data_IF_708035595642
#
_entry.id   IF_708035595642
#
_cell.length_a   1.000
_cell.length_b   1.000
_cell.length_c   1.000
_cell.angle_alpha   90.00
_cell.angle_beta   90.00
_cell.angle_gamma   90.00
#
_symmetry.space_group_name_H-M   'P 1'
#
loop_
_entity.id
_entity.type
_entity.pdbx_description
1 polymer ?
#
# COMPACT_ATOMS: atom_id res chain seq x y z
N UNK A 1 19.53 15.90 20.02
CA UNK A 1 18.81 14.99 19.51
C UNK A 1 18.40 15.13 18.46
N UNK A 2 18.05 13.87 17.29
CA UNK A 2 18.11 14.26 15.75
C UNK A 2 16.15 14.57 15.23
N UNK A 3 15.78 15.41 14.66
CA UNK A 3 14.15 15.01 14.70
C UNK A 3 14.25 14.23 13.46
N UNK A 4 12.73 13.35 13.81
CA UNK A 4 12.38 12.50 13.62
C UNK A 4 12.92 12.38 11.49
N UNK A 5 12.07 13.71 11.05
CA UNK A 5 12.04 13.83 9.37
C UNK A 5 13.51 14.13 8.92
N UNK A 6 14.69 14.67 9.55
CA UNK A 6 15.90 14.36 9.62
C UNK A 6 16.17 12.79 9.60
N UNK A 7 16.27 12.58 10.70
CA UNK A 7 16.57 11.02 10.81
C UNK A 7 16.41 9.79 9.79
N UNK A 8 14.69 10.22 9.43
CA UNK A 8 14.01 9.34 8.48
C UNK A 8 15.05 9.56 6.45
N UNK A 9 14.81 11.02 6.32
CA UNK A 9 15.53 11.24 5.52
C UNK A 9 17.11 11.12 4.92
N UNK A 10 18.05 11.11 5.93
CA UNK A 10 19.10 10.82 5.89
C UNK A 10 19.50 9.08 5.91
N UNK A 11 18.50 8.05 6.48
CA UNK A 11 18.25 6.99 6.64
C UNK A 11 17.73 6.29 4.74
N UNK A 12 16.88 7.14 4.76
CA UNK A 12 16.18 6.67 3.21
C UNK A 12 17.58 7.25 1.98
N UNK A 13 18.35 8.12 2.43
CA UNK A 13 19.07 8.92 1.39
C UNK A 13 20.53 7.64 1.32
N UNK A 14 20.66 6.79 2.56
CA UNK A 14 21.66 5.73 2.21
C UNK A 14 21.09 4.46 1.73
N UNK A 15 19.83 4.11 1.91
CA UNK A 15 18.99 3.03 1.17
C UNK A 15 19.18 2.98 -0.54
N UNK A 16 19.76 1.85 -0.61
CA UNK A 16 19.19 2.15 -2.11
C UNK A 16 18.17 1.60 -2.61
N UNK A 17 17.93 1.47 -3.80
CA UNK A 17 16.49 0.22 -4.59
C UNK A 17 17.26 -0.83 -5.14
N UNK A 18 16.52 -2.36 -4.56
CA UNK A 18 16.44 -3.58 -5.47
C UNK A 18 17.04 -3.51 -6.97
N UNK A 19 17.93 -3.87 -6.78
CA UNK A 19 18.34 -4.23 -8.52
C UNK A 19 18.23 -5.53 -9.03
N UNK A 20 18.29 -6.53 -8.59
CA UNK A 20 17.29 -7.68 -8.82
C UNK A 20 16.40 -8.12 -8.91
N UNK A 21 15.57 -8.75 -9.80
CA UNK A 21 14.07 -8.92 -10.46
C UNK A 21 13.85 -10.08 -10.70
N UNK A 22 12.59 -10.68 -10.74
CA UNK A 22 12.22 -12.10 -11.09
C UNK A 22 10.44 -11.88 -11.97
N UNK A 23 10.65 -12.65 -12.73
CA UNK A 23 9.43 -12.79 -13.84
C UNK A 23 8.17 -13.79 -12.62
N UNK A 24 6.99 -13.49 -12.98
CA UNK A 24 5.70 -14.12 -11.93
C UNK A 24 4.62 -13.36 -12.67
N UNK A 25 3.61 -14.89 -12.92
CA UNK A 25 2.79 -15.00 -13.19
C UNK A 25 1.46 -14.16 -12.06
N UNK A 26 0.48 -13.14 -12.69
CA UNK A 26 0.16 -12.54 -11.92
C UNK A 26 -0.60 -13.22 -11.35
N UNK A 27 -1.27 -14.16 -10.84
CA UNK A 27 -1.84 -14.90 -10.01
C UNK A 27 -0.75 -15.15 -8.21
N UNK A 28 0.22 -15.06 -8.57
CA UNK A 28 1.50 -15.28 -7.85
C UNK A 28 1.97 -13.54 -7.75
N UNK A 29 1.48 -12.23 -8.04
CA UNK A 29 2.32 -11.24 -8.30
C UNK A 29 2.11 -10.18 -6.95
N UNK A 30 0.69 -10.74 -6.25
CA UNK A 30 -0.32 -9.91 -5.45
C UNK A 30 1.05 -9.63 -4.04
N UNK A 31 1.04 -7.98 -3.68
CA UNK A 31 1.44 -7.41 -2.72
C UNK A 31 2.96 -7.46 -3.12
N UNK A 32 3.40 -7.90 -4.57
CA UNK A 32 4.74 -7.57 -4.72
C UNK A 32 4.98 -5.99 -5.26
N UNK A 33 6.17 -5.72 -5.97
CA UNK A 33 6.38 -4.38 -6.60
C UNK A 33 7.00 -4.00 -7.74
N UNK A 34 6.44 -3.70 -9.03
CA UNK A 34 6.82 -3.48 -10.18
C UNK A 34 8.19 -3.14 -10.10
N UNK A 35 8.78 -3.73 -11.12
CA UNK A 35 10.29 -3.72 -11.40
C UNK A 35 10.82 -3.28 -12.36
N UNK A 36 9.34 -2.83 -13.38
CA UNK A 36 9.37 -2.53 -14.88
C UNK A 36 8.13 -1.59 -14.90
N UNK A 37 8.70 -0.50 -15.79
CA UNK A 37 7.35 0.61 -16.77
C UNK A 37 6.35 -0.90 -17.50
N UNK A 38 4.85 -1.38 -17.45
CA UNK A 38 4.22 -1.80 -17.95
C UNK A 38 3.65 -1.17 -18.96
N UNK A 39 3.95 -1.71 -20.29
CA UNK A 39 3.15 -1.02 -21.55
C UNK A 39 2.12 -1.82 -21.83
N UNK A 40 0.80 -1.26 -22.68
CA UNK A 40 0.03 -1.95 -22.79
C UNK A 40 -0.33 -2.34 -24.33
N UNK A 41 -0.17 -4.04 -24.44
CA UNK A 41 0.02 -4.06 -25.77
C UNK A 41 -1.05 -3.94 -26.65
N UNK A 42 -2.28 -3.74 -26.00
CA UNK A 42 -3.52 -3.36 -26.67
C UNK A 42 -4.08 -1.84 -26.72
N UNK A 43 -5.39 -1.87 -27.41
CA UNK A 43 -6.41 -0.57 -27.01
C UNK A 43 -7.58 -1.68 -25.86
N UNK A 44 -7.92 -0.74 -25.02
CA UNK A 44 -9.31 -1.05 -24.32
C UNK A 44 -10.28 0.06 -24.52
N UNK A 45 -11.37 -0.27 -25.28
CA UNK A 45 -11.82 -1.32 -25.43
C UNK A 45 -11.04 -1.47 -27.23
N UNK A 46 -10.89 -3.01 -27.43
CA UNK A 46 -9.66 -3.64 -28.35
C UNK A 46 -10.55 -3.27 -29.89
N UNK A 47 -11.93 -2.25 -30.03
CA UNK A 47 -12.84 -2.20 -30.98
C UNK A 47 -13.70 -1.51 -30.88
N UNK A 48 -14.00 -0.44 -31.96
CA UNK A 48 -15.45 0.52 -31.39
C UNK A 48 -16.67 -0.63 -30.80
N UNK A 49 -17.13 0.01 -29.66
CA UNK A 49 -18.36 -1.32 -29.25
C UNK A 49 -19.60 -0.63 -29.00
N UNK A 50 -20.52 -0.97 -28.82
CA UNK A 50 -21.52 -0.56 -28.54
C UNK A 50 -22.04 -0.11 -26.81
N UNK A 51 -22.26 1.10 -26.25
CA UNK A 51 -22.31 1.25 -24.84
C UNK A 51 -23.81 1.31 -24.39
N UNK A 52 -25.09 0.58 -25.36
CA UNK A 52 -26.31 1.06 -24.58
C UNK A 52 -26.85 -0.48 -26.14
N UNK A 53 -28.00 -0.90 -25.27
CA UNK A 53 -28.62 -2.26 -25.95
C UNK A 53 -29.33 -1.61 -26.95
N UNK A 54 -29.76 -1.72 -28.33
CA UNK A 54 -30.31 -1.04 -29.45
C UNK A 54 -29.83 -1.07 -30.69
N UNK A 55 -29.89 -0.35 -31.62
CA UNK A 55 -29.93 -0.34 -33.39
C UNK A 55 -28.68 0.29 -33.55
N UNK A 56 -27.57 -0.29 -34.19
CA UNK A 56 -26.88 0.39 -35.47
C UNK A 56 -27.59 1.22 -36.01
N UNK A 57 -27.26 2.40 -36.43
CA UNK A 57 -27.84 3.10 -37.94
C UNK A 57 -26.63 3.56 -38.26
N UNK A 58 -26.59 3.97 -39.66
CA UNK A 58 -26.22 5.52 -40.27
C UNK A 58 -27.12 6.47 -40.20
N UNK A 59 -27.06 7.62 -40.00
CA UNK A 59 -27.32 8.94 -39.83
C UNK A 59 -28.49 9.30 -41.00
N UNK A 60 -27.31 9.05 -42.40
CA UNK A 60 -27.48 9.48 -43.79
C UNK A 60 -29.18 8.15 -44.21
N UNK A 61 -29.00 7.30 -43.04
CA UNK A 61 -30.31 6.39 -43.95
C UNK A 61 -31.64 7.35 -42.71
N UNK A 62 -31.55 7.40 -41.59
CA UNK A 62 -32.78 8.17 -41.15
C UNK A 62 -32.91 9.63 -41.18
N UNK A 63 -31.99 9.85 -42.13
CA UNK A 63 -32.72 11.65 -42.65
C UNK A 63 -33.65 11.48 -44.03
N UNK A 64 -33.24 10.39 -44.54
CA UNK A 64 -34.21 9.63 -45.48
C UNK A 64 -35.43 9.06 -45.10
N UNK A 65 -35.41 8.51 -44.03
CA UNK A 65 -36.85 7.78 -43.32
C UNK A 65 -36.38 7.08 -41.87
N UNK A 66 -37.26 7.57 -41.05
CA UNK A 66 -37.04 7.15 -39.81
C UNK A 66 -37.61 5.97 -39.09
N UNK A 67 -38.07 5.01 -40.92
CA UNK A 67 -38.63 3.34 -40.21
C UNK A 67 -37.64 3.25 -41.27
N UNK A 68 -36.68 2.31 -40.35
CA UNK A 68 -35.27 1.24 -41.10
C UNK A 68 -36.02 -0.39 -41.10
N UNK A 69 -35.35 -1.31 -42.02
CA UNK A 69 -35.54 -2.69 -42.13
C UNK A 69 -34.88 -3.65 -40.93
N UNK A 70 -34.62 -4.54 -40.21
CA UNK A 70 -33.43 -5.10 -39.94
C UNK A 70 -32.90 -6.18 -40.19
N UNK A 71 -31.30 -6.01 -40.46
CA UNK A 71 -30.94 -6.67 -41.78
C UNK A 71 -29.99 -7.71 -40.88
N UNK A 72 -30.04 -7.92 -39.32
CA UNK A 72 -29.60 -8.58 -38.40
C UNK A 72 -28.91 -8.28 -37.26
N UNK A 73 -28.09 -9.13 -36.19
CA UNK A 73 -27.82 -8.58 -34.94
C UNK A 73 -26.39 -8.64 -34.76
N UNK A 74 -26.19 -7.72 -34.24
CA UNK A 74 -24.38 -7.64 -33.60
C UNK A 74 -24.60 -8.18 -31.74
N UNK A 75 -23.68 -9.24 -31.10
CA UNK A 75 -23.46 -9.50 -30.17
C UNK A 75 -22.08 -9.67 -29.47
N UNK A 76 -22.35 -9.18 -28.37
CA UNK A 76 -20.52 -9.41 -27.61
C UNK A 76 -20.65 -10.88 -28.00
N UNK A 77 -18.76 -11.03 -28.39
CA UNK A 77 -18.81 -12.52 -28.68
C UNK A 77 -18.77 -12.70 -30.17
N UNK A 78 -19.43 -12.29 -30.76
CA UNK A 78 -21.04 -12.46 -32.09
C UNK A 78 -21.14 -11.54 -32.55
N UNK A 79 -19.63 -10.95 -33.40
CA UNK A 79 -20.47 -9.65 -34.62
C UNK A 79 -21.06 -9.68 -35.36
N UNK A 80 -21.86 -9.13 -35.81
CA UNK A 80 -22.96 -9.11 -37.29
C UNK A 80 -21.57 -9.00 -38.31
N UNK A 81 -22.08 -10.18 -38.94
CA UNK A 81 -21.25 -10.57 -40.60
C UNK A 81 -21.92 -10.26 -41.38
N UNK A 82 -21.79 -9.79 -42.25
CA UNK A 82 -22.34 -9.12 -43.43
C UNK A 82 -22.51 -7.98 -44.06
N UNK A 83 -22.65 -7.69 -45.41
CA UNK A 83 -23.36 -6.42 -46.07
C UNK A 83 -24.50 -6.19 -45.24
N UNK A 84 -24.85 -4.66 -44.66
CA UNK A 84 -26.61 -4.29 -44.84
C UNK A 84 -26.89 -3.20 -45.57
N UNK A 85 -27.83 -3.59 -46.25
CA UNK A 85 -28.22 -2.81 -47.37
C UNK A 85 -28.72 -1.46 -46.73
N UNK A 86 -29.05 0.21 -47.74
CA UNK A 86 -29.61 1.02 -47.34
C UNK A 86 -30.89 0.98 -46.67
N UNK A 87 -31.51 2.07 -45.88
CA UNK A 87 -32.59 1.94 -45.27
C UNK A 87 -32.76 0.85 -44.07
N UNK A 88 -31.73 0.45 -43.21
CA UNK A 88 -31.46 -0.89 -42.74
C UNK A 88 -30.78 -0.43 -41.46
N UNK A 89 -31.15 -1.31 -40.29
CA UNK A 89 -30.47 -0.42 -38.92
C UNK A 89 -30.09 -2.53 -38.52
N UNK A 90 -29.27 -2.29 -37.32
CA UNK A 90 -28.19 -3.63 -37.04
C UNK A 90 -28.89 -3.65 -35.50
N UNK A 91 -29.50 -4.70 -34.89
CA UNK A 91 -30.31 -4.58 -33.82
C UNK A 91 -28.76 -5.09 -33.25
N UNK A 92 -28.61 -4.44 -32.23
CA UNK A 92 -26.36 -4.11 -31.63
C UNK A 92 -27.03 -4.40 -29.82
N UNK A 93 -26.27 -5.32 -29.05
CA UNK A 93 -26.03 -5.34 -27.41
C UNK A 93 -25.05 -4.38 -27.19
N UNK A 94 -25.19 -3.75 -25.77
CA UNK A 94 -23.87 -3.45 -25.29
C UNK A 94 -22.63 -4.58 -25.16
N UNK A 95 -21.13 -3.68 -25.47
CA UNK A 95 -20.39 -4.43 -25.55
C UNK A 95 -20.14 -5.37 -26.91
N UNK A 96 -21.03 -4.84 -28.20
CA UNK A 96 -20.95 -5.89 -29.35
C UNK A 96 -20.06 -4.73 -30.19
N UNK A 97 -19.64 -5.31 -31.17
CA UNK A 97 -18.76 -4.26 -32.32
C UNK A 97 -19.63 -4.00 -33.24
N UNK A 98 -19.34 -2.55 -33.43
CA UNK A 98 -19.95 -1.98 -34.02
C UNK A 98 -19.96 -2.14 -35.60
N UNK A 99 -21.06 -1.94 -36.42
CA UNK A 99 -21.08 -2.82 -37.40
C UNK A 99 -20.45 -1.67 -38.70
N UNK A 100 -19.83 -2.16 -39.27
CA UNK A 100 -18.61 -1.47 -40.58
C UNK A 100 -19.46 -0.23 -40.97
N UNK A 101 -19.15 1.15 -41.10
CA UNK A 101 -20.27 2.07 -41.76
C UNK A 101 -21.34 2.72 -40.70
N UNK A 102 -21.76 2.13 -39.74
CA UNK A 102 -22.69 2.80 -38.54
C UNK A 102 -22.08 3.76 -38.04
N UNK A 103 -23.01 4.98 -37.78
CA UNK A 103 -22.49 6.40 -37.07
C UNK A 103 -22.81 6.81 -35.57
N UNK A 104 -23.43 5.90 -35.43
CA UNK A 104 -24.42 5.98 -34.10
C UNK A 104 -25.33 4.46 -33.25
N UNK A 105 -25.75 4.57 -32.23
CA UNK A 105 -26.31 3.66 -31.87
C UNK A 105 -27.77 4.13 -30.99
N UNK A 106 -28.65 3.99 -31.34
CA UNK A 106 -29.97 4.51 -30.20
C UNK A 106 -30.24 3.00 -29.87
N UNK A 107 -30.90 4.33 -28.59
CA UNK A 107 -31.06 2.71 -27.28
C UNK A 107 -32.37 2.17 -27.66
N UNK A 108 -32.74 1.08 -27.12
CA UNK A 108 -34.05 0.07 -27.48
C UNK A 108 -35.12 1.06 -27.14
N UNK A 109 -35.09 1.37 -25.57
CA UNK A 109 -35.90 2.54 -25.49
C UNK A 109 -36.59 3.79 -26.27
N UNK A 110 -35.93 4.08 -27.06
CA UNK A 110 -36.14 5.36 -27.84
C UNK A 110 -36.68 4.58 -29.38
N UNK A 111 -36.81 3.09 -29.84
CA UNK A 111 -36.96 2.68 -30.94
C UNK A 111 -38.48 1.97 -30.68
N UNK A 112 -39.64 2.35 -31.99
CA UNK A 112 -40.29 1.19 -31.74
C UNK A 112 -40.70 0.17 -32.56
N UNK A 113 -40.71 -0.61 -31.83
CA UNK A 113 -40.65 -2.31 -33.18
C UNK A 113 -41.75 -2.70 -34.12
N UNK A 114 -42.44 -2.40 -35.23
CA UNK A 114 -43.14 -2.49 -36.13
C UNK A 114 -44.15 -3.82 -35.48
N UNK A 115 -44.86 -4.07 -36.39
CA UNK A 115 -45.57 -5.93 -36.62
C UNK A 115 -45.22 -6.54 -37.75
N UNK A 116 -44.35 -5.63 -38.90
CA UNK A 116 -43.64 -5.73 -40.08
C UNK A 116 -42.74 -6.03 -40.15
N UNK A 117 -41.86 -6.18 -38.51
CA UNK A 117 -40.06 -6.52 -38.04
C UNK A 117 -39.60 -5.32 -38.84
N UNK A 118 -40.02 -3.43 -39.04
CA UNK A 118 -39.71 -2.73 -39.35
C UNK A 118 -38.99 -2.22 -37.97
N UNK A 119 -38.12 -0.99 -37.99
CA UNK A 119 -38.08 -0.40 -36.44
C UNK A 119 -38.40 1.00 -36.88
N UNK A 120 -38.65 1.80 -35.73
CA UNK A 120 -39.22 3.48 -36.28
C UNK A 120 -38.56 4.08 -35.20
N UNK A 121 -37.70 5.06 -35.40
CA UNK A 121 -36.49 5.86 -34.50
C UNK A 121 -37.96 7.31 -34.17
N UNK A 122 -37.38 7.47 -32.82
CA UNK A 122 -38.63 8.99 -32.55
C UNK A 122 -37.52 10.21 -32.76
N UNK A 123 -36.20 10.18 -32.68
CA UNK A 123 -35.46 11.33 -33.23
C UNK A 123 -33.96 10.64 -33.97
N UNK A 124 -33.50 11.57 -34.08
CA UNK A 124 -32.37 11.51 -34.84
C UNK A 124 -31.37 11.77 -34.03
N UNK A 125 -30.21 10.60 -34.18
CA UNK A 125 -28.92 10.76 -33.40
C UNK A 125 -28.05 11.71 -33.24
N UNK A 126 -27.26 11.97 -32.63
CA UNK A 126 -26.06 12.63 -32.44
C UNK A 126 -24.93 11.64 -33.49
N UNK A 127 -24.10 12.11 -34.28
CA UNK A 127 -23.25 11.12 -34.95
C UNK A 127 -22.05 10.63 -33.19
N UNK A 128 -21.65 9.67 -33.48
CA UNK A 128 -21.06 8.63 -32.70
C UNK A 128 -21.96 8.35 -31.20
N UNK A 129 -22.99 8.65 -31.36
CA UNK A 129 -23.73 8.42 -29.95
C UNK A 129 -23.93 6.94 -29.41
N UNK A 130 -23.84 6.55 -28.34
CA UNK A 130 -23.70 5.62 -27.86
C UNK A 130 -22.47 4.81 -28.39
N UNK A 131 -21.24 5.43 -29.50
CA UNK A 131 -20.65 4.51 -29.08
C UNK A 131 -19.07 4.70 -27.99
N UNK A 132 -18.30 3.35 -27.84
CA UNK A 132 -17.49 3.64 -27.40
C UNK A 132 -16.07 3.32 -28.12
N UNK A 133 -15.46 4.00 -28.20
CA UNK A 133 -14.40 4.40 -29.27
C UNK A 133 -13.37 3.43 -29.00
N UNK A 134 -12.65 2.65 -29.98
CA UNK A 134 -11.43 1.59 -29.84
C UNK A 134 -10.31 2.42 -28.91
N UNK A 135 -9.54 1.96 -28.03
CA UNK A 135 -8.72 2.82 -26.98
C UNK A 135 -9.14 3.79 -26.10
N UNK A 136 -10.49 4.53 -25.93
CA UNK A 136 -11.01 5.08 -24.91
C UNK A 136 -10.35 4.81 -23.72
N UNK A 137 -10.37 3.59 -23.32
CA UNK A 137 -9.78 3.90 -21.65
C UNK A 137 -8.40 3.95 -21.75
N UNK A 138 -7.63 2.72 -22.37
CA UNK A 138 -6.10 2.72 -22.64
C UNK A 138 -5.82 2.40 -23.88
N UNK A 139 -4.66 3.24 -24.66
CA UNK A 139 -3.93 2.99 -25.97
C UNK A 139 -3.19 2.19 -25.67
N UNK A 140 -2.79 0.92 -26.69
CA UNK A 140 -1.41 0.50 -27.12
C UNK A 140 -0.31 1.25 -27.14
N UNK A 141 0.54 1.08 -26.14
CA UNK A 141 1.65 1.76 -25.94
C UNK A 141 1.40 2.60 -24.75
N UNK A 142 0.65 3.04 -24.39
CA UNK A 142 0.00 3.26 -22.43
C UNK A 142 1.10 2.92 -21.63
N UNK A 143 2.07 3.36 -20.63
CA UNK A 143 2.22 3.28 -19.45
C UNK A 143 0.97 3.04 -18.66
N UNK A 144 1.28 1.61 -18.12
CA UNK A 144 -0.23 1.48 -17.58
C UNK A 144 0.13 1.65 -15.87
N UNK A 145 1.29 0.93 -15.83
CA UNK A 145 1.76 0.79 -14.34
C UNK A 145 3.35 1.24 -14.35
N UNK A 146 4.18 1.97 -13.48
CA UNK A 146 5.40 2.38 -13.44
C UNK A 146 6.14 1.46 -12.62
N UNK A 147 7.53 1.36 -13.15
CA UNK A 147 8.18 0.62 -11.68
C UNK A 147 8.64 1.01 -10.85
N UNK A 148 8.36 0.46 -9.67
CA UNK A 148 7.89 0.66 -8.31
C UNK A 148 6.53 1.13 -7.64
N UNK A 149 5.63 0.53 -8.34
CA UNK A 149 3.82 0.55 -8.36
C UNK A 149 3.76 -0.46 -7.62
N UNK A 150 3.06 -0.72 -6.53
CA UNK A 150 2.19 -1.59 -6.35
C UNK A 150 1.26 -2.47 -6.85
N UNK A 151 1.82 -3.95 -6.85
CA UNK A 151 1.02 -5.27 -8.00
C UNK A 151 0.01 -5.74 -6.52
N UNK A 152 -1.93 -4.78 -6.61
CA UNK A 152 -2.70 -5.06 -5.79
C UNK A 152 -4.11 -5.67 -6.66
N UNK A 153 -4.89 -5.57 -5.47
CA UNK A 153 -5.92 -6.09 -6.63
C UNK A 153 -6.92 -5.03 -7.30
N UNK A 154 -6.66 -3.93 -7.38
CA UNK A 154 -6.56 -2.74 -8.73
C UNK A 154 -5.92 -2.99 -9.81
N UNK A 155 -4.32 -2.77 -9.55
CA UNK A 155 -3.44 -3.22 -10.65
C UNK A 155 -3.71 -4.52 -11.27
N UNK A 156 -3.69 -5.91 -10.60
CA UNK A 156 -3.46 -6.89 -10.99
C UNK A 156 -5.27 -6.77 -12.26
N UNK A 157 -6.21 -7.07 -12.06
CA UNK A 157 -6.98 -6.71 -13.11
C UNK A 157 -6.62 -5.53 -14.09
N UNK A 158 -6.28 -4.96 -13.94
CA UNK A 158 -5.97 -4.40 -15.09
C UNK A 158 -4.85 -4.14 -16.12
N UNK A 159 -3.59 -5.43 -16.01
CA UNK A 159 -2.81 -5.74 -16.02
C UNK A 159 -3.73 -7.35 -17.48
N UNK A 160 -4.36 -8.15 -16.14
CA UNK A 160 -5.31 -9.19 -16.73
C UNK A 160 -6.21 -8.85 -18.44
N UNK A 161 -7.08 -7.66 -17.74
CA UNK A 161 -8.01 -6.36 -19.07
C UNK A 161 -6.87 -6.23 -20.00
N UNK A 162 -5.41 -6.61 -20.00
CA UNK A 162 -5.01 -6.05 -21.21
C UNK A 162 -4.01 -7.23 -21.65
N UNK A 163 -4.20 -8.85 -21.44
CA UNK A 163 -3.99 -10.27 -21.72
C UNK A 163 -2.55 -10.22 -20.91
N UNK A 164 -1.93 -9.27 -20.29
CA UNK A 164 -0.62 -9.47 -19.97
C UNK A 164 -1.00 -10.83 -18.90
N UNK A 165 0.26 -11.98 -19.10
CA UNK A 165 -0.30 -13.05 -18.26
C UNK A 165 1.21 -13.01 -16.92
N UNK A 166 2.11 -12.51 -17.35
CA UNK A 166 3.49 -12.21 -16.27
C UNK A 166 3.64 -10.70 -16.52
N UNK A 167 4.23 -10.54 -15.54
CA UNK A 167 5.17 -9.74 -14.65
C UNK A 167 6.23 -9.61 -14.13
N UNK A 168 7.27 -7.99 -14.21
CA UNK A 168 8.52 -8.40 -13.48
C UNK A 168 8.21 -7.78 -12.37
N UNK A 169 8.41 -8.40 -11.34
CA UNK A 169 8.64 -7.71 -9.98
C UNK A 169 10.09 -7.91 -9.13
N UNK A 170 9.93 -7.02 -8.29
CA UNK A 170 11.32 -6.82 -7.00
C UNK A 170 11.04 -8.69 -6.41
N UNK A 171 12.37 -8.87 -5.94
CA UNK A 171 11.75 -9.95 -4.81
C UNK A 171 11.20 -9.29 -3.72
N UNK A 172 10.77 -10.40 -2.59
CA UNK A 172 10.26 -9.90 -1.42
C UNK A 172 11.82 -9.61 -0.67
N UNK A 173 11.76 -8.75 0.28
CA UNK A 173 12.69 -8.39 1.06
C UNK A 173 13.11 -9.62 2.19
N UNK A 174 14.24 -9.80 2.56
CA UNK A 174 14.89 -11.25 3.35
C UNK A 174 14.98 -10.00 4.46
N UNK A 175 14.02 -10.75 5.20
CA UNK A 175 14.46 -9.75 6.86
C UNK A 175 14.70 -10.59 8.16
N UNK A 176 16.31 -10.90 8.68
CA UNK A 176 15.81 -11.27 9.49
C UNK A 176 15.80 -10.61 11.23
N UNK A 177 15.20 -11.26 11.74
CA UNK A 177 15.00 -10.55 13.32
C UNK A 177 15.28 -11.53 14.23
N UNK A 178 16.01 -10.59 15.34
CA UNK A 178 16.30 -11.33 16.60
C UNK A 178 15.75 -10.54 17.65
N UNK A 179 16.08 -10.79 19.10
CA UNK A 179 16.04 -10.10 20.08
C UNK A 179 16.89 -10.21 20.85
N UNK A 180 17.67 -9.61 22.26
CA UNK A 180 18.63 -9.64 22.94
C UNK A 180 17.75 -9.45 24.51
N UNK A 181 18.27 -10.13 25.47
CA UNK A 181 18.30 -10.25 26.82
C UNK A 181 18.00 -11.09 27.55
N UNK A 182 18.52 -11.57 28.45
CA UNK A 182 18.62 -12.37 29.66
C UNK A 182 17.11 -12.75 30.11
N UNK A 183 16.54 -11.84 29.88
CA UNK A 183 15.23 -11.62 30.49
C UNK A 183 14.40 -12.23 30.17
N UNK A 184 14.47 -12.21 28.56
CA UNK A 184 13.34 -12.59 27.46
C UNK A 184 13.02 -14.35 27.63
N UNK A 185 11.60 -14.67 27.33
CA UNK A 185 11.55 -16.00 27.48
C UNK A 185 10.54 -16.05 26.28
N UNK A 186 10.65 -17.51 25.13
CA UNK A 186 9.27 -17.36 24.77
C UNK A 186 8.39 -17.37 25.25
N UNK A 187 7.02 -16.82 24.07
CA UNK A 187 6.00 -17.35 24.05
C UNK A 187 5.61 -18.79 24.82
N UNK A 188 4.80 -19.12 25.39
CA UNK A 188 4.21 -20.44 25.90
C UNK A 188 4.79 -20.78 26.98
N UNK A 189 5.82 -20.77 27.14
CA UNK A 189 6.90 -21.30 28.28
C UNK A 189 6.53 -20.39 29.68
N UNK A 190 6.99 -21.40 30.97
CA UNK A 190 6.05 -20.76 31.69
C UNK A 190 7.63 -19.18 32.48
N UNK A 191 7.62 -18.25 33.26
CA UNK A 191 8.23 -17.09 33.50
C UNK A 191 8.58 -17.45 34.95
N UNK A 192 9.79 -17.42 34.95
CA UNK A 192 10.70 -17.15 36.20
C UNK A 192 10.51 -15.90 36.85
N UNK A 193 11.39 -15.97 38.06
CA UNK A 193 11.24 -14.54 38.74
C UNK A 193 12.42 -13.50 37.84
N UNK A 194 12.02 -12.60 37.58
CA UNK A 194 12.37 -11.72 36.62
C UNK A 194 12.86 -11.68 35.03
N UNK A 195 12.18 -12.64 34.92
CA UNK A 195 11.62 -12.92 33.22
C UNK A 195 10.55 -12.28 32.70
N UNK A 196 10.20 -12.01 31.59
CA UNK A 196 9.28 -11.41 30.59
C UNK A 196 8.89 -11.96 29.74
N UNK A 197 8.32 -12.00 28.64
CA UNK A 197 8.13 -12.61 27.55
C UNK A 197 8.66 -11.76 25.82
N UNK A 198 9.39 -12.03 25.19
CA UNK A 198 9.48 -11.72 24.08
C UNK A 198 8.43 -10.70 23.22
N UNK A 199 7.66 -10.03 23.74
CA UNK A 199 6.46 -9.76 22.59
C UNK A 199 6.94 -8.51 21.46
N UNK A 200 8.59 -8.16 21.55
CA UNK A 200 8.81 -7.22 20.76
C UNK A 200 8.95 -7.82 19.22
N UNK A 201 9.68 -8.82 19.21
CA UNK A 201 10.08 -9.75 18.15
C UNK A 201 8.95 -10.57 18.04
N UNK A 202 7.96 -10.77 18.53
CA UNK A 202 6.82 -11.10 17.74
C UNK A 202 5.80 -10.05 17.24
N UNK A 203 5.89 -8.96 17.64
CA UNK A 203 5.36 -7.88 17.07
C UNK A 203 5.88 -7.49 15.64
N UNK A 204 6.99 -7.31 16.16
CA UNK A 204 7.78 -6.96 14.29
C UNK A 204 7.56 -8.02 13.58
N UNK A 205 8.06 -9.42 13.78
CA UNK A 205 7.41 -10.27 12.70
C UNK A 205 5.93 -10.20 12.04
N UNK A 206 4.96 -10.07 13.33
CA UNK A 206 4.03 -9.78 12.43
C UNK A 206 3.84 -8.36 11.20
N UNK A 207 4.37 -7.57 11.69
CA UNK A 207 4.52 -6.11 10.97
C UNK A 207 5.08 -6.71 10.06
N UNK A 208 6.03 -7.14 9.72
CA UNK A 208 7.31 -7.49 8.45
C UNK A 208 6.39 -8.85 7.77
N UNK A 209 5.33 -9.63 7.84
CA UNK A 209 4.91 -10.44 7.20
C UNK A 209 3.61 -9.46 6.88
N UNK A 210 3.03 -8.68 7.32
CA UNK A 210 2.05 -7.77 6.68
C UNK A 210 2.40 -6.72 5.30
N UNK A 211 3.94 -6.38 5.57
CA UNK A 211 4.32 -5.62 4.89
C UNK A 211 5.27 -6.70 3.83
N UNK A 212 4.39 -7.98 3.95
CA UNK A 212 5.31 -9.06 2.71
C UNK A 212 6.69 -9.10 2.38
N UNK A 213 6.97 -9.14 3.51
CA UNK A 213 8.84 -9.54 3.87
C UNK A 213 8.95 -11.01 3.84
N UNK A 214 10.18 -11.80 3.37
CA UNK A 214 10.34 -13.36 4.25
C UNK A 214 10.88 -13.06 5.23
N UNK A 215 10.36 -13.28 6.11
CA UNK A 215 10.56 -12.80 7.83
C UNK A 215 11.98 -14.56 8.40
N UNK A 216 13.37 -14.18 8.26
CA UNK A 216 14.21 -14.57 8.85
C UNK A 216 14.10 -15.01 10.63
N UNK A 217 13.20 -15.78 11.59
CA UNK A 217 13.55 -15.89 12.54
C UNK A 217 14.90 -16.23 13.67
N UNK A 218 15.30 -15.85 13.81
CA UNK A 218 16.74 -15.99 14.63
C UNK A 218 16.78 -16.29 16.17
N UNK A 219 15.40 -15.66 16.55
CA UNK A 219 15.30 -16.27 18.21
C UNK A 219 15.33 -14.83 19.01
N UNK A 220 15.71 -15.45 20.84
CA UNK A 220 16.16 -14.69 21.65
C UNK A 220 17.88 -15.24 21.23
N UNK A 221 18.36 -14.23 21.63
CA UNK A 221 20.29 -14.86 22.07
C UNK A 221 20.17 -13.96 23.21
N UNK A 222 21.15 -14.51 23.94
CA UNK A 222 21.62 -14.78 25.70
C UNK A 222 22.94 -13.18 25.46
N UNK A 223 22.64 -12.54 26.32
CA UNK A 223 23.90 -11.19 26.68
C UNK A 223 25.33 -12.02 26.55
N UNK A 224 25.61 -12.80 25.06
CA UNK A 224 27.01 -13.35 25.39
C UNK A 224 27.36 -12.61 23.82
N UNK A 225 28.40 -11.95 23.63
CA UNK A 225 29.33 -10.81 22.61
C UNK A 225 29.26 -12.20 21.66
N UNK A 226 29.71 -13.54 21.84
CA UNK A 226 30.50 -14.02 20.80
C UNK A 226 29.29 -14.91 20.19
N UNK A 227 28.48 -15.45 20.53
CA UNK A 227 27.39 -15.84 20.36
C UNK A 227 26.23 -15.01 19.29
N UNK A 228 25.97 -13.51 19.82
CA UNK A 228 25.80 -12.44 18.64
C UNK A 228 26.58 -12.25 17.96
N UNK A 229 27.60 -12.01 17.64
CA UNK A 229 28.83 -11.78 17.17
C UNK A 229 28.59 -12.66 15.61
N UNK A 230 28.49 -13.99 15.73
CA UNK A 230 28.12 -15.36 15.31
C UNK A 230 26.91 -15.59 14.22
N UNK A 231 25.39 -14.80 15.29
CA UNK A 231 24.36 -14.37 14.54
C UNK A 231 24.28 -13.57 13.98
N UNK A 232 25.02 -12.39 14.48
CA UNK A 232 25.17 -11.56 13.13
C UNK A 232 25.40 -11.66 11.66
N UNK A 233 26.75 -12.48 12.09
CA UNK A 233 28.01 -13.22 10.55
C UNK A 233 26.74 -13.46 9.78
N UNK A 234 25.84 -14.64 10.28
CA UNK A 234 24.62 -15.85 10.11
C UNK A 234 23.75 -14.76 9.42
N UNK A 235 23.08 -14.10 9.94
CA UNK A 235 21.63 -12.92 9.71
C UNK A 235 22.22 -12.27 8.66
N UNK A 236 23.30 -11.26 8.22
CA UNK A 236 23.66 -10.36 7.17
C UNK A 236 24.58 -11.67 6.25
N UNK A 237 24.29 -12.78 5.77
CA UNK A 237 24.53 -13.71 4.76
C UNK A 237 23.22 -14.09 4.26
N UNK A 238 22.26 -14.20 5.23
CA UNK A 238 20.56 -14.88 4.72
C UNK A 238 20.12 -13.65 4.18
N UNK A 239 19.95 -12.15 4.75
CA UNK A 239 18.55 -11.65 4.83
C UNK A 239 19.61 -9.98 4.28
N UNK A 240 18.42 -9.24 3.54
CA UNK A 240 18.79 -7.50 3.14
C UNK A 240 18.84 -7.29 4.15
N UNK A 241 18.37 -7.35 5.23
CA UNK A 241 17.80 -6.33 6.50
C UNK A 241 18.45 -7.18 8.13
N UNK A 242 18.94 -6.74 8.54
CA UNK A 242 19.22 -7.42 10.12
C UNK A 242 18.03 -6.38 10.77
N UNK A 243 17.10 -6.86 12.05
CA UNK A 243 16.22 -6.23 12.74
C UNK A 243 16.48 -6.74 14.31
N UNK A 244 16.87 -5.75 15.26
CA UNK A 244 17.17 -6.39 16.65
C UNK A 244 16.10 -5.47 17.59
N UNK A 245 15.44 -5.98 18.23
CA UNK A 245 14.96 -5.64 19.48
C UNK A 245 15.62 -5.85 21.02
N UNK A 246 16.05 -4.71 21.46
CA UNK A 246 16.94 -4.72 22.20
C UNK A 246 18.36 -4.20 21.92
N UNK A 247 19.34 -4.07 22.75
CA UNK A 247 20.64 -3.55 22.88
C UNK A 247 21.33 -2.65 22.16
N UNK A 248 20.34 -1.59 21.98
CA UNK A 248 20.67 -0.38 21.45
C UNK A 248 20.53 0.75 22.67
N UNK A 249 20.45 0.33 23.62
CA UNK A 249 20.17 1.16 24.79
C UNK A 249 21.87 1.80 24.96
N UNK A 250 22.04 3.14 25.53
CA UNK A 250 23.70 3.46 25.77
C UNK A 250 23.91 3.18 26.97
N UNK A 251 23.65 1.93 27.59
CA UNK A 251 23.78 1.51 29.35
C UNK A 251 25.61 1.27 29.24
N UNK A 252 25.61 0.65 30.20
CA UNK A 252 27.33 -0.39 30.78
C UNK A 252 27.45 -1.53 30.07
N UNK A 253 26.42 -2.00 29.53
CA UNK A 253 26.80 -3.57 28.84
C UNK A 253 26.60 -3.39 27.90
N UNK A 254 26.98 -2.52 27.04
CA UNK A 254 26.71 -2.86 25.73
C UNK A 254 27.60 -3.44 24.61
N UNK A 255 27.93 -4.72 24.79
CA UNK A 255 29.08 -5.63 23.55
C UNK A 255 28.18 -5.36 22.17
N UNK A 256 26.76 -5.48 22.11
CA UNK A 256 26.07 -4.54 20.81
C UNK A 256 26.95 -3.37 20.12
N UNK A 257 27.10 -2.58 21.08
CA UNK A 257 27.91 -1.20 19.79
C UNK A 257 29.08 -2.28 19.36
N UNK A 258 30.23 -2.56 20.02
CA UNK A 258 31.35 -3.32 19.96
C UNK A 258 31.07 -3.99 18.59
N UNK A 259 30.33 -5.21 19.09
CA UNK A 259 29.96 -5.88 17.62
C UNK A 259 29.48 -5.84 16.77
N UNK A 260 28.39 -4.67 16.68
CA UNK A 260 28.13 -3.91 15.27
C UNK A 260 29.13 -3.11 14.62
N UNK A 261 30.27 -2.37 15.47
CA UNK A 261 31.24 -1.39 14.94
C UNK A 261 32.29 -2.23 14.40
N UNK A 262 32.42 -3.15 14.75
CA UNK A 262 32.94 -4.76 14.00
C UNK A 262 32.58 -5.22 12.96
N UNK A 263 31.05 -5.40 12.54
CA UNK A 263 30.81 -6.41 11.69
C UNK A 263 29.75 -5.06 10.57
N UNK A 264 30.44 -3.88 11.01
CA UNK A 264 29.21 -2.83 10.28
C UNK A 264 29.76 -1.39 10.45
N UNK A 265 29.29 -0.79 9.26
CA UNK A 265 29.01 1.13 10.10
C UNK A 265 27.77 1.33 10.29
N UNK A 266 27.23 1.37 12.02
CA UNK A 266 26.12 1.60 12.13
C UNK A 266 26.42 2.54 13.58
N UNK A 267 25.15 3.91 12.80
CA UNK A 267 25.11 5.06 13.84
C UNK A 267 23.98 4.74 14.92
N UNK A 268 24.06 4.80 16.41
CA UNK A 268 23.24 5.35 17.33
C UNK A 268 22.95 6.28 17.66
N UNK A 269 20.92 6.52 17.20
CA UNK A 269 21.06 8.14 17.17
C UNK A 269 19.84 8.14 17.90
N UNK A 270 19.99 8.99 18.81
CA UNK A 270 18.97 9.62 19.52
C UNK A 270 17.80 10.11 19.09
N UNK A 271 16.63 9.92 18.55
CA UNK A 271 15.64 10.71 18.25
C UNK A 271 14.75 11.56 18.45
N UNK A 272 14.45 12.97 18.47
CA UNK A 272 13.43 13.68 19.20
C UNK A 272 12.05 13.46 19.20
N UNK A 273 11.72 12.53 19.41
CA UNK A 273 10.26 11.79 19.78
C UNK A 273 10.23 11.15 20.81
N UNK A 274 8.91 10.97 21.11
CA UNK A 274 8.73 10.00 22.48
C UNK A 274 7.50 9.31 21.81
N UNK A 275 7.06 8.10 22.09
CA UNK A 275 8.41 6.92 22.46
C UNK A 275 9.19 6.67 21.55
N UNK A 276 10.34 6.26 21.80
CA UNK A 276 11.60 5.72 20.83
C UNK A 276 12.69 6.75 20.45
N UNK A 277 13.23 7.01 21.37
CA UNK A 277 14.52 7.59 21.74
C UNK A 277 15.77 7.14 20.81
N UNK A 278 15.89 6.02 21.38
CA UNK A 278 17.38 5.67 21.27
C UNK A 278 16.85 4.68 19.53
N UNK A 279 17.71 4.63 18.75
CA UNK A 279 17.35 3.91 17.56
C UNK A 279 18.91 3.75 16.95
N UNK A 280 19.21 2.63 16.25
CA UNK A 280 20.55 2.12 15.68
C UNK A 280 19.90 2.11 14.29
N UNK A 281 20.95 2.68 13.20
CA UNK A 281 20.78 2.31 11.95
C UNK A 281 22.44 2.60 10.90
N UNK A 282 22.19 1.28 10.21
CA UNK A 282 23.74 1.49 9.55
C UNK A 282 23.69 0.31 8.27
N UNK A 283 25.02 0.03 7.71
CA UNK A 283 25.26 -0.66 6.59
C UNK A 283 26.42 -1.72 7.60
N UNK A 284 26.08 -3.53 7.67
CA UNK A 284 26.72 -4.47 7.82
C UNK A 284 27.28 -4.85 6.56
N UNK A 285 28.38 -5.77 6.35
CA UNK A 285 29.46 -5.82 5.16
C UNK A 285 27.93 -6.37 3.91
N UNK A 286 26.73 -7.45 4.79
CA UNK A 286 25.87 -8.01 3.32
C UNK A 286 24.74 -6.98 3.12
N UNK A 287 24.09 -6.56 4.68
CA UNK A 287 22.55 -6.75 4.93
C UNK A 287 22.74 -4.78 5.32
N UNK A 288 21.46 -4.43 5.36
CA UNK A 288 21.10 -3.16 6.55
C UNK A 288 20.82 -3.50 7.77
N UNK A 289 21.14 -2.40 8.36
CA UNK A 289 20.34 -2.67 10.33
C UNK A 289 19.67 -1.97 10.89
N UNK A 290 18.91 -2.49 11.26
CA UNK A 290 18.12 -1.19 12.30
C UNK A 290 18.05 -2.05 14.09
N UNK A 291 18.37 -1.21 14.40
CA UNK A 291 18.19 -1.62 16.31
C UNK A 291 17.41 -0.92 17.02
N UNK A 292 16.18 -1.63 17.35
CA UNK A 292 15.00 -0.93 18.08
C UNK A 292 15.49 -0.91 19.66
N UNK A 293 14.56 0.03 20.43
CA UNK A 293 14.07 -0.11 21.72
C UNK A 293 13.89 -1.33 22.28
N UNK A 294 14.45 -1.48 23.31
CA UNK A 294 13.71 -2.75 24.25
C UNK A 294 12.32 -2.49 24.74
N UNK A 295 11.92 -1.56 25.13
CA UNK A 295 10.34 -0.87 25.58
C UNK A 295 9.51 -1.53 24.43
N UNK A 296 8.40 -1.91 24.48
CA UNK A 296 7.66 -2.81 23.45
C UNK A 296 6.46 -1.24 22.71
N UNK A 297 6.43 -0.45 23.21
CA UNK A 297 5.70 0.98 22.67
C UNK A 297 6.34 1.92 21.97
N UNK A 298 7.76 1.59 22.61
CA UNK A 298 8.62 2.54 21.85
C UNK A 298 9.51 1.95 20.62
N UNK A 299 9.15 0.15 20.10
CA UNK A 299 9.92 -0.39 19.20
C UNK A 299 9.04 -0.55 18.39
N UNK A 300 7.91 -0.64 18.46
CA UNK A 300 6.68 -0.26 17.92
C UNK A 300 6.56 0.62 16.95
N UNK A 301 6.82 2.37 17.52
CA UNK A 301 6.55 3.30 17.57
C UNK A 301 7.65 3.51 16.09
N UNK A 302 8.75 3.19 16.95
CA UNK A 302 10.28 3.20 16.02
C UNK A 302 10.28 2.29 14.77
N UNK A 303 9.90 0.92 14.70
CA UNK A 303 9.29 0.26 13.60
C UNK A 303 8.44 1.21 12.71
N UNK A 304 7.39 2.11 12.78
CA UNK A 304 6.16 2.42 12.47
C UNK A 304 6.49 3.48 11.35
N UNK A 305 7.65 4.30 11.90
CA UNK A 305 7.44 6.12 11.74
C UNK A 305 9.19 5.95 11.18
N UNK A 306 10.00 4.80 11.32
CA UNK A 306 11.82 5.14 10.89
C UNK A 306 11.73 3.15 9.79
N UNK A 307 11.32 1.87 10.16
CA UNK A 307 11.38 0.73 9.64
C UNK A 307 10.70 0.54 8.48
N UNK A 308 9.42 0.80 8.25
CA UNK A 308 8.24 0.48 7.83
C UNK A 308 9.12 1.34 6.63
N UNK A 309 9.20 2.73 6.47
CA UNK A 309 9.41 3.78 4.97
C UNK A 309 10.62 2.88 4.57
N UNK A 310 11.74 2.96 5.46
CA UNK A 310 12.74 2.11 4.97
C UNK A 310 12.73 0.80 3.99
N UNK A 311 11.98 -0.82 5.04
CA UNK A 311 11.26 -1.89 3.97
C UNK A 311 10.62 -1.12 2.57
N UNK A 312 9.69 -0.15 2.73
CA UNK A 312 9.21 0.24 1.33
C UNK A 312 10.04 0.78 0.52
N UNK A 313 11.46 1.52 1.00
CA UNK A 313 12.29 1.86 -0.02
C UNK A 313 13.21 0.51 -0.64
N UNK A 314 13.45 -0.75 0.11
CA UNK A 314 13.94 -1.95 0.18
C UNK A 314 13.11 -2.85 -0.65
N UNK A 315 12.28 -2.39 -0.52
CA UNK A 315 11.17 -3.35 -1.76
C UNK A 315 10.95 -2.94 -3.00
N UNK A 316 11.66 -1.88 -3.39
CA UNK A 316 11.33 -1.07 -4.63
C UNK A 316 10.51 0.29 -4.74
N UNK A 317 9.41 0.26 -3.58
CA UNK A 317 8.54 1.32 -3.81
C UNK A 317 8.86 2.67 -3.71
N UNK A 318 9.14 3.42 -4.98
CA UNK A 318 9.01 4.52 -6.09
C UNK A 318 8.66 5.87 -4.83
N UNK A 319 7.11 5.73 -4.92
CA UNK A 319 6.14 6.75 -4.69
C UNK A 319 5.48 5.52 -2.92
N UNK A 320 5.88 5.82 -1.86
CA UNK A 320 5.19 4.77 -0.86
C UNK A 320 3.84 6.15 -0.66
N UNK A 321 2.48 5.47 -0.28
CA UNK A 321 2.21 6.19 0.38
C UNK A 321 1.95 6.94 1.82
N UNK A 322 2.00 8.01 1.60
CA UNK A 322 2.35 8.60 2.81
C UNK A 322 1.15 9.02 3.77
N UNK A 323 1.47 8.66 5.17
CA UNK A 323 0.64 8.93 6.08
C UNK A 323 -0.02 9.45 6.27
N UNK A 324 -1.57 9.75 6.17
CA UNK A 324 -2.66 10.57 6.05
C UNK A 324 -2.38 11.61 7.56
N UNK A 325 -2.48 12.68 7.59
CA UNK A 325 -2.79 13.10 8.81
C UNK A 325 -3.86 14.14 8.89
N UNK A 326 -4.61 14.24 9.60
CA UNK A 326 -5.75 14.76 9.84
C UNK A 326 -5.69 15.70 10.94
N UNK A 327 -6.67 16.98 11.05
CA UNK A 327 -7.01 17.31 12.26
C UNK A 327 -8.12 17.24 13.66
N UNK A 328 -7.83 17.27 14.36
CA UNK A 328 -9.00 16.49 15.28
C UNK A 328 -9.32 17.54 16.44
N UNK A 329 -10.02 17.62 17.39
CA UNK A 329 -10.40 18.42 18.31
C UNK A 329 -9.89 17.47 19.43
N UNK A 330 -9.13 17.70 20.38
CA UNK A 330 -8.67 17.00 21.44
C UNK A 330 -10.20 17.07 22.78
N UNK A 331 -10.64 15.58 22.93
CA UNK A 331 -11.94 15.66 23.67
C UNK A 331 -11.43 15.74 25.03
N UNK A 332 -10.46 15.94 25.50
CA UNK A 332 -9.53 15.97 26.88
C UNK A 332 -8.37 16.96 27.16
N UNK A 333 -7.80 17.03 27.96
CA UNK A 333 -6.56 17.88 28.08
C UNK A 333 -5.44 16.68 28.06
N UNK A 334 -4.55 16.98 27.32
CA UNK A 334 -3.11 16.22 26.62
C UNK A 334 -1.88 16.74 27.92
N UNK A 335 -1.37 15.91 27.91
CA UNK A 335 -0.20 15.83 29.12
C UNK A 335 1.15 16.48 27.77
N UNK A 336 2.18 16.98 27.80
CA UNK A 336 3.18 17.20 26.96
C UNK A 336 3.87 18.44 27.21
N UNK A 337 5.19 17.72 27.16
CA UNK A 337 6.58 18.49 27.50
C UNK A 337 6.94 18.77 26.37
N UNK A 338 7.44 19.97 25.81
CA UNK A 338 8.60 20.44 25.09
C UNK A 338 9.74 19.68 24.59
N UNK A 339 10.29 19.74 23.25
CA UNK A 339 11.47 19.40 23.14
C UNK A 339 11.58 18.36 22.54
N UNK A 340 10.58 17.11 22.21
CA UNK A 340 10.70 15.93 21.32
C UNK A 340 8.84 15.84 20.47
N UNK A 341 8.98 15.45 19.14
CA UNK A 341 7.56 14.65 18.71
C UNK A 341 6.81 14.30 19.48
N UNK A 342 5.90 14.00 20.16
CA UNK A 342 5.17 12.71 20.86
C UNK A 342 3.97 12.58 20.06
N UNK A 343 3.79 10.88 20.06
CA UNK A 343 3.15 10.33 19.54
C UNK A 343 2.34 9.32 20.48
N UNK A 344 0.89 9.66 20.85
CA UNK A 344 0.44 9.48 22.11
C UNK A 344 -0.49 8.52 21.60
N UNK A 345 -0.75 7.21 21.96
CA UNK A 345 -1.90 6.65 21.50
C UNK A 345 -3.76 7.31 21.99
N UNK A 346 -4.46 7.48 20.74
CA UNK A 346 -5.73 7.84 20.69
C UNK A 346 -6.72 6.55 20.00
N UNK A 347 -7.86 7.28 20.35
CA UNK A 347 -9.01 6.97 19.72
C UNK A 347 -9.43 8.10 18.84
N UNK A 348 -9.93 7.77 17.71
CA UNK A 348 -10.76 9.27 17.15
C UNK A 348 -11.76 8.94 16.47
N UNK A 349 -12.91 9.70 16.69
CA UNK A 349 -13.95 9.11 15.49
C UNK A 349 -14.71 10.30 15.17
N UNK A 350 -15.53 10.56 14.34
CA UNK A 350 -16.68 11.70 13.67
C UNK A 350 -17.58 11.52 14.63
N UNK A 351 -17.78 13.42 15.12
CA UNK A 351 -18.85 13.37 16.44
C UNK A 351 -20.24 13.73 15.15
N UNK A 352 -21.41 14.07 15.73
CA UNK A 352 -22.78 14.52 15.29
C UNK A 352 -22.41 15.49 14.49
N UNK A 353 -21.40 16.59 14.03
CA UNK A 353 -21.57 17.35 13.40
C UNK A 353 -20.61 17.45 12.28
N UNK A 354 -20.08 16.22 12.08
CA UNK A 354 -19.21 15.61 11.11
C UNK A 354 -17.56 15.83 11.25
N UNK A 355 -17.48 16.46 12.51
CA UNK A 355 -16.64 16.90 13.41
C UNK A 355 -15.32 15.53 13.60
N UNK A 356 -13.80 15.72 13.39
CA UNK A 356 -13.06 14.34 13.81
C UNK A 356 -12.95 14.68 15.39
N UNK A 357 -13.05 14.17 16.37
CA UNK A 357 -12.22 14.50 17.77
C UNK A 357 -11.92 12.86 18.68
N UNK A 358 -10.53 13.25 19.64
CA UNK A 358 -9.67 12.41 19.80
C UNK A 358 -9.71 12.16 21.19
N UNK A 359 -9.45 11.59 21.46
CA UNK A 359 -9.13 11.30 23.16
C UNK A 359 -7.73 10.07 23.58
N UNK A 360 -7.00 10.49 24.43
CA UNK A 360 -6.08 9.76 24.50
C UNK A 360 -6.30 8.36 25.14
N UNK A 361 -5.91 7.07 25.14
CA UNK A 361 -5.83 5.84 25.19
C UNK A 361 -5.14 5.42 26.29
N UNK A 362 -5.53 5.46 27.32
CA UNK A 362 -4.95 4.63 28.80
C UNK A 362 -3.84 5.84 29.23
N UNK A 363 -2.74 5.21 30.05
CA UNK A 363 -1.67 5.55 30.45
C UNK A 363 -0.62 5.37 29.35
N UNK A 364 0.33 6.94 29.11
CA UNK A 364 0.78 6.97 27.84
C UNK A 364 2.37 6.35 27.96
N UNK A 365 2.75 5.63 29.02
CA UNK A 365 3.84 4.93 29.00
C UNK A 365 4.40 4.12 27.83
N UNK A 366 5.72 3.88 27.81
CA UNK A 366 6.48 2.97 26.91
C UNK A 366 6.46 1.48 27.23
N UNK A 367 5.89 1.16 28.28
CA UNK A 367 5.95 -0.23 28.76
C UNK A 367 4.72 -0.45 28.68
N UNK A 368 3.49 -0.23 28.21
CA UNK A 368 2.00 -0.06 28.03
C UNK A 368 1.31 -0.46 27.03
N UNK A 369 1.67 -1.75 26.39
CA UNK A 369 1.09 -1.98 25.25
C UNK A 369 -0.26 -2.35 25.18
N UNK A 370 -1.11 -2.68 26.00
CA UNK A 370 -2.10 -3.19 26.38
C UNK A 370 -3.24 -1.38 25.67
N UNK A 371 -3.00 -0.34 25.20
CA UNK A 371 -3.21 0.67 25.00
C UNK A 371 -3.60 1.09 23.25
N UNK A 372 -2.91 0.24 22.49
CA UNK A 372 -2.83 -0.10 21.00
C UNK A 372 -4.02 -0.62 20.83
N UNK A 373 -4.27 -1.86 21.62
CA UNK A 373 -5.78 -2.53 21.37
C UNK A 373 -7.20 -1.95 21.20
N UNK A 374 -6.94 -0.88 21.87
CA UNK A 374 -8.09 0.36 22.45
C UNK A 374 -8.05 1.51 21.14
N UNK A 375 -6.59 1.59 20.46
CA UNK A 375 -6.66 2.60 19.89
C UNK A 375 -6.80 2.88 18.59
N UNK A 376 -6.92 3.68 17.49
CA UNK A 376 -6.72 3.65 16.10
C UNK A 376 -5.56 4.58 15.48
N UNK A 377 -5.32 5.42 16.46
CA UNK A 377 -4.37 6.20 15.73
C UNK A 377 -3.32 6.79 16.55
N UNK A 378 -2.53 7.87 16.38
CA UNK A 378 -1.29 8.11 16.82
C UNK A 378 -1.73 9.80 17.08
N UNK A 379 -2.26 10.00 17.94
CA UNK A 379 -2.09 11.62 18.62
C UNK A 379 -0.91 12.33 18.70
N UNK A 380 -0.55 13.04 17.25
CA UNK A 380 0.87 13.45 16.84
C UNK A 380 1.05 14.78 17.46
N UNK A 381 1.71 15.12 18.63
CA UNK A 381 1.90 16.45 19.32
C UNK A 381 3.45 16.66 19.27
N UNK A 382 3.45 18.32 18.17
CA UNK A 382 4.74 18.79 17.60
C UNK A 382 6.10 19.08 18.57
N UNK A 383 6.45 19.03 18.48
CA UNK A 383 8.42 19.03 19.30
C UNK A 383 8.39 20.69 20.02
N UNK A 384 8.08 21.28 19.99
CA UNK A 384 7.55 22.63 20.56
C UNK A 384 6.41 22.87 21.23
N UNK A 385 5.41 22.05 21.46
CA UNK A 385 3.87 22.35 21.57
C UNK A 385 4.15 21.76 23.50
N UNK A 386 3.62 22.51 24.37
CA UNK A 386 3.19 22.41 25.68
C UNK A 386 1.99 21.64 25.79
N UNK A 387 1.08 21.25 27.27
CA UNK A 387 0.12 20.73 27.16
C UNK A 387 -0.81 21.21 26.32
N UNK A 388 -1.94 20.27 26.30
CA UNK A 388 -3.18 20.87 24.86
C UNK A 388 -4.52 20.44 26.01
N UNK A 389 -5.03 22.23 26.00
CA UNK A 389 -6.61 21.59 26.45
C UNK A 389 -7.61 21.15 25.88
N UNK A 390 -8.66 20.33 27.13
CA UNK A 390 -9.91 20.18 25.74
C UNK A 390 -10.47 21.71 25.16
N UNK A 391 -11.09 21.19 23.47
CA UNK A 391 -11.14 21.10 22.84
C UNK A 391 -10.25 22.34 21.96
N UNK A 392 -8.84 22.22 22.16
CA UNK A 392 -7.68 22.53 21.15
C UNK A 392 -7.64 21.40 20.28
N UNK A 393 -7.28 21.96 18.95
CA UNK A 393 -7.11 21.18 17.63
C UNK A 393 -5.90 20.93 17.37
N UNK A 394 -5.75 19.59 17.27
CA UNK A 394 -4.17 18.53 17.38
C UNK A 394 -4.57 17.56 16.20
N UNK A 395 -3.23 17.16 15.56
CA UNK A 395 -2.72 16.61 14.49
C UNK A 395 -3.13 15.03 15.06
N UNK A 396 -3.90 14.54 13.99
CA UNK A 396 -3.97 12.85 14.23
C UNK A 396 -3.20 12.23 12.92
N UNK A 397 -2.43 11.22 13.33
CA UNK A 397 -2.09 10.19 12.48
C UNK A 397 -2.87 8.65 12.87
N UNK A 398 -3.76 8.10 11.39
CA UNK A 398 -4.78 7.23 11.79
C UNK A 398 -3.73 5.88 11.49
N UNK A 399 -4.04 5.11 12.21
CA UNK A 399 -3.41 3.50 11.74
C UNK A 399 -3.46 3.06 10.50
N UNK A 400 -2.05 2.69 9.97
CA UNK A 400 -2.43 1.75 8.78
C UNK A 400 -2.66 0.73 8.67
N UNK A 401 -2.82 -0.26 7.82
CA UNK A 401 -2.80 -1.54 7.72
C UNK A 401 -2.38 -2.31 8.71
N UNK A 402 -0.70 -1.77 9.03
CA UNK A 402 0.19 -2.79 10.05
C UNK A 402 -0.56 -2.54 11.27
N UNK A 403 -1.36 -1.30 11.60
CA UNK A 403 -2.00 -1.22 12.89
C UNK A 403 -3.15 -1.14 13.23
N UNK A 404 -3.63 -0.72 11.98
CA UNK A 404 -5.39 -0.72 12.02
C UNK A 404 -5.86 -2.17 11.68
N UNK A 405 -7.29 -2.11 11.70
CA UNK A 405 -8.38 -2.90 11.58
C UNK A 405 -8.68 -2.81 10.56
#
# INVERSE_FOLDING_TARGET
MLPLEDALAQMLNQLPFPTKTETLALTEAADRVCAEDVISPINVPSFDNSAMDGYAVRLADLQQSMTLSVAGKSFAGNPFQGKWGAQSAVRIMTGAMIPEGADAVVMQEEVTVNEDGTVTFAALPKPNQNIRRIGEDVKKGDVVLHQGDELNAVSLPLLASLGIAEVKAYPRLKVAVLSTGDELVPVGQPLQAGQIYDTNRFTVKLMLEKLNCDVLDFGILPDNQAEFEAAFVKAQAQADLVITSGGVSVGEADFTKTVLEKVGQVNFWKIAMKPGKPFAFGKLENAWFCGLPGNPVSALVTFYQLVQPAIAKLSGKKHPKKQPHFQAIAQTNLKKSPGRLDFQRGFYQINENGQLEVHPVGFQGSHLFSSFVKSNCFIRLEKDRGNVAAGEIVTIEPFNHLLGQ
#
